data_IF_496575849760
#
_entry.id   IF_496575849760
#
_cell.length_a   1.000
_cell.length_b   1.000
_cell.length_c   1.000
_cell.angle_alpha   90.00
_cell.angle_beta   90.00
_cell.angle_gamma   90.00
#
_symmetry.space_group_name_H-M   'P 1'
#
loop_
_entity.id
_entity.type
_entity.pdbx_description
1 polymer ?
#
# COMPACT_ATOMS: atom_id res chain seq x y z
N UNK A 1 -20.02 63.70 145.93
CA UNK A 1 -19.46 64.30 144.76
C UNK A 1 -18.46 64.18 143.85
N UNK A 2 -17.00 63.91 144.16
CA UNK A 2 -15.93 63.21 143.62
C UNK A 2 -15.82 61.98 143.32
N UNK A 3 -16.52 61.27 144.31
CA UNK A 3 -16.63 59.66 143.80
C UNK A 3 -17.64 59.26 142.69
N UNK A 4 -18.55 60.00 142.16
CA UNK A 4 -19.37 60.24 141.21
C UNK A 4 -18.57 60.51 139.50
N UNK A 5 -17.88 61.49 139.78
CA UNK A 5 -17.02 62.51 138.64
C UNK A 5 -16.00 61.41 138.20
N UNK A 6 -15.30 60.46 138.84
CA UNK A 6 -14.37 59.32 138.66
C UNK A 6 -14.81 58.37 137.72
N UNK A 7 -16.50 57.76 138.31
CA UNK A 7 -16.97 56.95 138.03
C UNK A 7 -17.02 57.22 136.12
N UNK A 8 -17.74 58.74 135.85
CA UNK A 8 -18.12 59.37 134.84
C UNK A 8 -16.83 59.43 133.77
N UNK A 9 -15.77 59.72 134.04
CA UNK A 9 -14.30 59.90 133.29
C UNK A 9 -13.43 58.58 133.06
N UNK A 10 -14.07 57.23 133.71
CA UNK A 10 -14.04 56.36 133.38
C UNK A 10 -14.50 55.63 132.48
N UNK A 11 -16.22 55.63 132.32
CA UNK A 11 -17.00 55.36 131.34
C UNK A 11 -16.66 56.16 130.19
N UNK A 12 -16.55 57.40 130.45
CA UNK A 12 -16.50 58.20 129.44
C UNK A 12 -14.94 57.33 128.39
N UNK A 13 -13.97 57.76 129.09
CA UNK A 13 -12.77 56.90 128.53
C UNK A 13 -12.76 55.96 128.00
N UNK A 14 -13.23 54.52 128.75
CA UNK A 14 -13.88 53.04 128.25
C UNK A 14 -14.81 53.58 127.15
N UNK A 15 -15.97 54.45 126.76
CA UNK A 15 -16.46 54.45 126.03
C UNK A 15 -16.28 55.55 124.52
N UNK A 16 -14.90 56.20 124.77
CA UNK A 16 -14.55 56.42 123.43
C UNK A 16 -13.13 55.28 123.06
N UNK A 17 -12.53 54.58 124.27
CA UNK A 17 -11.65 53.58 123.98
C UNK A 17 -12.56 52.25 122.76
N UNK A 18 -13.63 52.03 123.47
CA UNK A 18 -14.89 51.30 123.07
C UNK A 18 -15.03 51.94 121.28
N UNK A 19 -14.94 53.00 121.39
CA UNK A 19 -15.85 53.50 119.93
C UNK A 19 -14.61 53.71 119.25
N UNK A 20 -13.18 53.41 119.38
CA UNK A 20 -12.19 53.53 118.68
C UNK A 20 -12.03 51.74 118.20
N UNK A 21 -12.06 51.23 118.99
CA UNK A 21 -11.84 50.03 118.92
C UNK A 21 -13.10 49.41 118.28
N UNK A 22 -14.42 49.51 118.18
CA UNK A 22 -14.98 48.78 117.18
C UNK A 22 -14.97 49.40 116.00
N UNK A 23 -14.72 50.80 115.48
CA UNK A 23 -14.19 51.09 114.05
C UNK A 23 -12.96 50.77 113.79
N UNK A 24 -12.01 50.51 114.30
CA UNK A 24 -10.91 49.87 114.13
C UNK A 24 -11.13 48.20 113.72
N UNK A 25 -11.83 47.21 114.65
CA UNK A 25 -12.21 45.82 114.05
C UNK A 25 -13.10 45.88 113.12
N UNK A 26 -13.60 46.73 112.82
CA UNK A 26 -14.81 46.87 111.62
C UNK A 26 -13.94 47.18 110.28
N UNK A 27 -12.95 47.85 110.66
CA UNK A 27 -12.07 48.05 108.89
C UNK A 27 -10.85 47.01 109.31
N UNK A 28 -10.60 46.17 110.17
CA UNK A 28 -9.81 44.74 110.05
C UNK A 28 -10.88 43.83 109.71
N UNK A 29 -11.69 43.71 110.31
CA UNK A 29 -13.12 42.46 109.15
C UNK A 29 -13.36 42.78 107.89
N UNK A 30 -13.74 44.05 107.57
CA UNK A 30 -13.96 44.51 106.35
C UNK A 30 -12.34 44.23 105.20
N UNK A 31 -10.81 44.72 105.48
CA UNK A 31 -9.81 44.29 105.16
C UNK A 31 -9.70 42.71 105.09
N UNK A 32 -10.16 42.15 106.10
CA UNK A 32 -10.21 40.30 106.18
C UNK A 32 -11.16 39.79 105.24
N UNK A 33 -12.15 40.35 104.85
CA UNK A 33 -13.21 39.74 103.95
C UNK A 33 -13.06 40.51 102.56
N UNK A 34 -12.57 41.17 102.61
CA UNK A 34 -11.50 41.86 101.34
C UNK A 34 -10.94 40.99 100.84
N UNK A 35 -9.76 40.77 101.51
CA UNK A 35 -8.76 39.77 101.09
C UNK A 35 -9.06 38.39 101.12
N UNK A 36 -9.76 38.21 101.87
CA UNK A 36 -10.48 36.91 101.20
C UNK A 36 -11.53 37.08 99.56
N UNK A 37 -12.12 37.80 99.41
CA UNK A 37 -12.53 37.94 98.38
C UNK A 37 -11.66 38.24 97.44
N UNK A 38 -10.50 39.31 97.54
CA UNK A 38 -9.69 39.01 96.39
C UNK A 38 -8.99 37.55 96.38
N UNK A 39 -8.66 37.05 97.21
CA UNK A 39 -7.76 35.48 96.85
C UNK A 39 -8.88 34.81 96.20
N UNK A 40 -10.44 34.66 96.64
CA UNK A 40 -10.92 33.56 95.91
C UNK A 40 -11.38 34.23 94.55
N UNK A 41 -10.85 35.34 94.03
CA UNK A 41 -11.17 36.19 92.91
C UNK A 41 -10.40 35.63 92.02
N UNK A 42 -8.80 35.56 92.70
CA UNK A 42 -7.50 35.12 92.11
C UNK A 42 -7.52 33.87 91.87
N UNK A 43 -7.97 32.97 92.68
CA UNK A 43 -8.42 31.58 92.51
C UNK A 43 -8.81 31.05 91.35
N UNK A 44 -9.97 31.72 91.30
CA UNK A 44 -10.73 31.28 90.18
C UNK A 44 -10.70 31.96 88.69
N UNK A 45 -9.81 33.10 88.81
CA UNK A 45 -9.01 33.67 87.42
C UNK A 45 -8.05 33.22 87.08
N UNK A 46 -6.96 32.41 87.97
CA UNK A 46 -5.59 31.36 87.54
C UNK A 46 -6.54 30.33 86.82
N UNK A 47 -7.93 29.66 87.79
CA UNK A 47 -8.43 28.47 87.55
C UNK A 47 -8.81 28.52 86.12
N UNK A 48 -9.73 29.46 85.73
CA UNK A 48 -10.21 30.60 83.96
C UNK A 48 -8.89 30.31 83.58
N UNK A 49 -7.93 31.26 83.08
CA UNK A 49 -6.73 30.88 82.75
C UNK A 49 -6.21 29.61 82.34
N UNK A 50 -6.05 28.61 83.14
CA UNK A 50 -5.47 27.71 83.12
C UNK A 50 -6.07 26.65 82.50
N UNK A 51 -7.80 26.84 82.72
CA UNK A 51 -8.42 26.06 81.28
C UNK A 51 -8.56 26.57 80.11
N UNK A 52 -8.17 27.87 80.21
CA UNK A 52 -8.54 28.67 78.63
C UNK A 52 -6.69 28.31 77.75
N UNK A 53 -6.18 28.55 78.27
CA UNK A 53 -4.64 27.85 78.08
C UNK A 53 -5.07 26.67 77.52
N UNK A 54 -5.49 25.58 77.95
CA UNK A 54 -5.54 24.28 77.94
C UNK A 54 -6.44 24.13 76.28
N UNK A 55 -7.94 24.66 76.57
CA UNK A 55 -8.38 24.84 75.26
C UNK A 55 -8.00 25.49 74.16
N UNK A 56 -6.56 26.48 74.13
CA UNK A 56 -6.23 26.75 73.48
C UNK A 56 -5.39 26.27 72.31
N UNK A 57 -4.91 25.21 73.44
CA UNK A 57 -3.77 24.13 73.48
C UNK A 57 -4.47 22.90 72.33
N UNK A 58 -5.55 22.53 73.09
CA UNK A 58 -6.48 21.51 72.10
C UNK A 58 -6.92 21.81 71.06
N UNK A 59 -7.44 23.53 70.80
CA UNK A 59 -7.41 23.91 69.32
C UNK A 59 -6.45 24.21 68.57
N UNK A 60 -5.42 24.64 68.83
CA UNK A 60 -3.84 24.14 68.27
C UNK A 60 -4.08 22.73 67.76
N UNK A 61 -3.66 21.86 68.38
CA UNK A 61 -3.34 20.54 68.20
C UNK A 61 -4.10 20.46 67.03
N UNK A 62 -6.03 20.43 67.31
CA UNK A 62 -7.09 19.98 65.95
C UNK A 62 -6.30 20.81 64.88
N UNK A 63 -6.26 22.18 64.73
CA UNK A 63 -5.94 23.24 63.52
C UNK A 63 -4.44 22.31 62.44
N UNK A 64 -3.98 21.87 63.76
CA UNK A 64 -2.65 21.39 63.52
C UNK A 64 -3.13 19.90 62.46
N UNK A 65 -4.02 19.42 62.98
CA UNK A 65 -3.96 17.85 62.91
C UNK A 65 -5.00 18.07 61.12
N UNK A 66 -6.13 19.18 61.48
CA UNK A 66 -6.95 19.56 60.04
C UNK A 66 -5.92 20.23 58.54
N UNK A 67 -4.48 20.62 59.27
CA UNK A 67 -3.81 20.99 58.08
C UNK A 67 -3.02 19.86 57.62
N UNK A 68 -2.63 18.89 58.54
CA UNK A 68 -1.73 17.58 58.01
C UNK A 68 -2.86 16.63 57.46
N UNK A 69 -4.37 16.92 57.66
CA UNK A 69 -5.06 16.07 56.63
C UNK A 69 -5.48 16.41 55.22
N UNK A 70 -5.65 18.06 55.42
CA UNK A 70 -5.61 18.61 53.89
C UNK A 70 -4.43 18.58 53.11
N UNK A 71 -3.44 18.90 53.79
CA UNK A 71 -1.96 18.40 52.94
C UNK A 71 -2.01 17.05 52.04
N UNK A 72 -2.23 16.02 53.17
CA UNK A 72 -2.51 14.54 52.59
C UNK A 72 -3.75 14.50 50.97
N UNK A 73 -4.51 15.36 51.41
CA UNK A 73 -5.96 14.82 50.84
C UNK A 73 -5.29 15.71 49.76
N UNK A 74 -4.50 16.96 49.65
CA UNK A 74 -3.91 17.42 48.32
C UNK A 74 -3.04 16.08 47.46
N UNK A 75 -2.32 15.55 48.25
CA UNK A 75 -1.63 15.22 47.40
C UNK A 75 -2.43 13.62 46.84
N UNK A 76 -3.25 12.78 47.88
CA UNK A 76 -4.23 12.20 47.08
C UNK A 76 -4.96 12.74 45.83
N UNK A 77 -5.00 13.56 46.17
CA UNK A 77 -6.03 14.02 44.67
C UNK A 77 -4.65 14.63 43.71
N UNK A 78 -3.66 15.13 43.72
CA UNK A 78 -2.27 14.63 42.65
C UNK A 78 -2.33 13.57 42.38
N UNK A 79 -2.28 12.30 42.84
CA UNK A 79 -2.08 11.29 42.38
C UNK A 79 -3.04 10.63 41.84
N UNK A 80 -4.44 10.87 42.55
CA UNK A 80 -5.69 10.58 41.67
C UNK A 80 -5.37 10.94 40.07
N UNK A 81 -5.53 12.50 39.91
CA UNK A 81 -5.14 13.09 38.71
C UNK A 81 -4.10 12.65 37.22
N UNK A 82 -3.16 12.22 38.27
CA UNK A 82 -2.20 11.56 37.67
C UNK A 82 -2.73 9.87 36.92
N UNK A 83 -3.34 9.56 37.70
CA UNK A 83 -4.00 8.07 37.35
C UNK A 83 -4.81 8.21 36.41
N UNK A 84 -6.36 9.18 36.82
CA UNK A 84 -7.44 9.53 35.61
C UNK A 84 -6.60 10.11 33.92
N UNK A 85 -5.17 10.88 34.11
CA UNK A 85 -4.40 10.78 32.90
C UNK A 85 -4.24 9.82 32.43
N UNK A 86 -3.61 9.02 33.22
CA UNK A 86 -2.79 7.41 32.23
C UNK A 86 -3.82 7.04 31.90
N UNK A 87 -4.97 6.45 32.75
CA UNK A 87 -6.48 5.60 32.24
C UNK A 87 -6.88 6.47 30.92
N UNK A 88 -6.95 7.71 31.07
CA UNK A 88 -7.65 8.23 29.42
C UNK A 88 -6.70 8.02 28.76
N UNK A 89 -5.12 8.21 28.76
CA UNK A 89 -4.10 7.56 27.53
C UNK A 89 -4.35 6.40 27.01
N UNK A 90 -3.93 5.47 27.88
CA UNK A 90 -4.74 4.21 27.90
C UNK A 90 -5.55 3.54 26.73
N UNK A 91 -6.92 4.23 27.32
CA UNK A 91 -7.95 3.99 27.09
C UNK A 91 -8.45 4.57 25.16
N UNK A 92 -7.66 5.69 25.06
CA UNK A 92 -7.43 6.64 24.40
C UNK A 92 -6.40 5.84 23.20
N UNK A 93 -5.30 5.09 23.65
CA UNK A 93 -4.54 3.77 22.52
C UNK A 93 -5.24 2.66 22.60
N UNK A 94 -5.82 2.46 23.61
CA UNK A 94 -6.65 1.09 22.95
C UNK A 94 -7.81 0.98 22.41
N UNK A 95 -8.39 2.19 22.29
CA UNK A 95 -9.79 2.56 21.16
C UNK A 95 -9.15 2.66 19.67
N UNK A 96 -7.36 3.17 19.60
CA UNK A 96 -6.67 3.62 18.44
C UNK A 96 -6.46 2.22 17.90
N UNK A 97 -5.55 1.38 18.73
CA UNK A 97 -5.14 0.08 18.30
C UNK A 97 -6.58 -0.97 18.14
N UNK A 98 -8.01 -0.87 18.73
CA UNK A 98 -8.94 -1.31 17.98
C UNK A 98 -9.50 -1.44 16.56
N UNK A 99 -9.51 -0.42 16.26
CA UNK A 99 -9.60 0.68 15.53
C UNK A 99 -9.15 -0.06 14.18
N UNK A 100 -7.74 0.31 15.02
CA UNK A 100 -6.53 -0.47 13.08
C UNK A 100 -6.69 -2.19 13.58
N UNK A 101 -6.84 -2.56 14.11
CA UNK A 101 -7.11 -4.20 14.50
C UNK A 101 -8.19 -4.47 13.41
N UNK A 102 -9.19 -3.74 13.73
CA UNK A 102 -10.51 -4.11 12.82
C UNK A 102 -10.48 -3.79 11.43
N UNK A 103 -10.11 -2.41 11.22
CA UNK A 103 -9.30 -2.25 9.49
C UNK A 103 -8.58 -3.53 9.10
N UNK A 104 -7.54 -3.58 9.83
CA UNK A 104 -6.50 -4.96 9.19
C UNK A 104 -7.07 -6.02 8.91
N UNK A 105 -8.08 -6.57 10.04
CA UNK A 105 -9.34 -7.62 9.77
C UNK A 105 -10.01 -7.80 8.65
N UNK A 106 -10.54 -6.41 8.74
CA UNK A 106 -11.52 -6.75 7.59
C UNK A 106 -10.95 -6.29 5.66
N UNK A 107 -9.95 -5.58 5.99
CA UNK A 107 -8.61 -5.74 4.30
C UNK A 107 -7.97 -7.33 4.49
N UNK A 108 -7.88 -8.39 5.56
CA UNK A 108 -7.56 -9.23 5.49
C UNK A 108 -8.75 -10.22 4.73
N UNK A 109 -9.64 -10.33 5.23
CA UNK A 109 -10.86 -10.86 4.91
C UNK A 109 -11.12 -10.50 3.56
N UNK A 110 -11.16 -9.20 2.96
CA UNK A 110 -11.60 -9.17 1.51
C UNK A 110 -10.08 -9.29 0.99
N UNK A 111 -8.70 -8.94 1.29
CA UNK A 111 -8.03 -10.22 0.67
C UNK A 111 -8.00 -11.47 0.35
N UNK A 112 -8.27 -12.15 1.60
CA UNK A 112 -8.91 -13.47 1.56
C UNK A 112 -10.31 -14.18 0.21
N UNK A 113 -10.82 -12.87 0.30
CA UNK A 113 -12.20 -13.17 -0.34
C UNK A 113 -11.58 -13.03 -2.01
N UNK A 114 -10.69 -12.10 -2.24
CA UNK A 114 -10.30 -12.17 -3.71
C UNK A 114 -9.47 -12.65 -4.01
N UNK A 115 -8.81 -13.54 -3.26
CA UNK A 115 -7.56 -14.93 -3.62
C UNK A 115 -8.35 -15.87 -3.74
N UNK A 116 -9.95 -16.24 -3.29
CA UNK A 116 -10.62 -17.01 -3.14
C UNK A 116 -11.48 -17.04 -4.52
N UNK A 117 -11.95 -15.59 -5.09
CA UNK A 117 -12.52 -15.71 -6.37
C UNK A 117 -11.40 -15.78 -7.76
N UNK A 118 -10.13 -15.27 -7.34
CA UNK A 118 -9.24 -15.58 -8.42
C UNK A 118 -8.64 -16.97 -8.35
N UNK A 119 -8.60 -17.98 -7.26
CA UNK A 119 -8.39 -19.49 -7.61
C UNK A 119 -9.89 -19.95 -7.89
N UNK A 120 -11.19 -19.76 -8.18
CA UNK A 120 -12.05 -20.07 -8.38
C UNK A 120 -12.23 -19.93 -10.41
N UNK A 121 -11.41 -18.61 -10.46
CA UNK A 121 -12.14 -18.01 -11.50
C UNK A 121 -10.37 -18.57 -13.10
N UNK A 122 -9.46 -18.80 -12.03
CA UNK A 122 -8.05 -18.77 -13.11
C UNK A 122 -7.78 -20.35 -12.68
N UNK A 123 -8.17 -21.12 -11.34
CA UNK A 123 -7.93 -22.22 -11.18
C UNK A 123 -6.77 -21.75 -9.65
N UNK A 124 -6.31 -22.54 -8.91
CA UNK A 124 -5.33 -22.67 -7.79
C UNK A 124 -4.09 -22.28 -8.17
N UNK A 125 -3.12 -22.03 -7.09
CA UNK A 125 -1.43 -21.61 -7.72
C UNK A 125 -1.02 -22.76 -8.34
N UNK A 126 -1.82 -24.00 -8.11
CA UNK A 126 -0.30 -25.58 -8.59
C UNK A 126 -0.93 -25.40 -9.93
N UNK A 127 -2.51 -25.38 -10.22
CA UNK A 127 -3.01 -25.12 -11.48
C UNK A 127 -2.27 -24.33 -12.52
N UNK A 128 -2.22 -23.57 -12.08
CA UNK A 128 -1.73 -22.20 -12.72
C UNK A 128 -0.03 -22.39 -12.86
N UNK A 129 0.56 -22.95 -12.34
CA UNK A 129 2.26 -23.22 -12.56
C UNK A 129 2.00 -24.50 -13.33
N UNK A 130 1.04 -25.25 -13.46
CA UNK A 130 1.01 -26.47 -14.39
C UNK A 130 0.84 -26.17 -15.74
N UNK A 131 0.10 -25.09 -15.84
CA UNK A 131 -0.44 -24.53 -17.01
C UNK A 131 0.84 -23.78 -17.47
N UNK A 132 1.83 -22.84 -17.13
CA UNK A 132 2.60 -22.49 -17.48
C UNK A 132 4.08 -23.19 -17.78
N UNK A 133 4.09 -24.64 -17.37
CA UNK A 133 5.20 -25.56 -17.67
C UNK A 133 4.35 -26.54 -18.87
N UNK A 134 3.23 -26.31 -19.19
CA UNK A 134 2.72 -27.30 -20.56
C UNK A 134 3.06 -26.07 -21.26
N UNK A 135 2.91 -24.93 -21.04
CA UNK A 135 2.71 -23.54 -22.42
C UNK A 135 4.34 -23.35 -22.86
N UNK A 136 5.36 -23.67 -21.65
CA UNK A 136 6.23 -23.63 -22.03
C UNK A 136 6.82 -24.83 -22.87
N UNK A 137 6.49 -26.11 -22.65
CA UNK A 137 6.50 -27.59 -23.00
C UNK A 137 6.19 -27.26 -24.47
N UNK A 138 4.79 -27.15 -24.90
CA UNK A 138 4.19 -26.55 -25.99
C UNK A 138 4.89 -25.51 -27.00
N UNK A 139 5.45 -24.57 -26.35
CA UNK A 139 6.35 -23.67 -27.04
C UNK A 139 7.97 -24.01 -27.61
N UNK A 140 8.27 -24.65 -26.26
CA UNK A 140 9.53 -25.95 -27.08
C UNK A 140 9.59 -26.93 -28.06
N UNK A 141 8.13 -27.10 -27.83
CA UNK A 141 7.74 -28.29 -29.30
C UNK A 141 7.37 -27.40 -30.04
N UNK A 142 6.79 -26.51 -30.25
CA UNK A 142 6.45 -26.03 -31.57
C UNK A 142 7.92 -25.35 -32.27
N UNK A 143 8.91 -25.03 -31.75
CA UNK A 143 9.96 -24.83 -32.07
C UNK A 143 10.82 -25.22 -32.79
N UNK A 144 10.69 -26.77 -32.16
CA UNK A 144 11.37 -28.18 -32.72
C UNK A 144 11.01 -28.31 -34.39
N UNK A 145 8.83 -28.42 -33.86
CA UNK A 145 8.63 -28.65 -35.06
C UNK A 145 9.04 -27.45 -36.46
N UNK A 146 9.14 -26.61 -36.49
CA UNK A 146 8.98 -25.26 -37.08
C UNK A 146 10.98 -25.42 -37.70
N UNK A 147 11.86 -26.32 -36.89
CA UNK A 147 13.04 -26.64 -37.16
C UNK A 147 13.29 -27.85 -37.94
N UNK A 148 12.11 -29.13 -37.88
CA UNK A 148 12.22 -30.28 -38.41
C UNK A 148 11.40 -29.63 -40.20
N UNK A 149 10.43 -29.04 -39.86
CA UNK A 149 9.69 -28.88 -41.36
C UNK A 149 10.44 -28.04 -42.20
N UNK A 150 11.60 -27.12 -41.45
CA UNK A 150 12.62 -26.46 -42.47
C UNK A 150 13.50 -27.49 -42.82
N UNK A 151 14.17 -28.34 -42.36
CA UNK A 151 14.72 -29.74 -43.00
C UNK A 151 13.86 -30.35 -43.79
N UNK A 152 12.59 -30.67 -43.44
CA UNK A 152 11.78 -31.29 -44.63
C UNK A 152 11.74 -30.60 -46.10
N UNK A 153 11.09 -29.29 -45.54
CA UNK A 153 11.12 -28.49 -47.16
C UNK A 153 12.62 -28.71 -48.21
N UNK A 154 13.57 -28.54 -47.22
CA UNK A 154 15.05 -28.43 -48.11
C UNK A 154 14.98 -29.86 -48.55
N UNK A 155 14.56 -31.20 -47.83
CA UNK A 155 15.11 -32.74 -48.44
C UNK A 155 13.51 -32.46 -49.65
N UNK A 156 12.57 -31.96 -49.54
CA UNK A 156 11.49 -32.25 -50.84
C UNK A 156 12.34 -31.54 -51.95
N UNK A 157 12.75 -30.68 -51.66
CA UNK A 157 13.67 -29.57 -52.69
C UNK A 157 14.79 -30.54 -53.92
N UNK A 158 15.53 -30.90 -52.91
CA UNK A 158 17.00 -31.62 -53.32
C UNK A 158 15.93 -32.90 -53.62
N UNK A 159 14.98 -33.71 -53.83
CA UNK A 159 14.75 -35.02 -54.47
C UNK A 159 13.46 -34.16 -55.56
N UNK A 160 12.97 -33.16 -55.49
CA UNK A 160 12.47 -32.70 -56.76
C UNK A 160 13.56 -32.06 -57.84
N UNK A 161 14.29 -32.34 -57.22
CA UNK A 161 15.83 -31.62 -58.34
C UNK A 161 16.77 -33.21 -59.13
N UNK A 162 16.48 -33.94 -57.94
CA UNK A 162 16.70 -35.17 -58.02
C UNK A 162 15.90 -36.18 -59.62
N UNK A 163 14.51 -35.95 -58.78
CA UNK A 163 13.34 -36.66 -59.64
C UNK A 163 13.31 -36.14 -60.98
N UNK A 164 13.70 -34.45 -61.44
CA UNK A 164 13.68 -34.00 -62.23
C UNK A 164 14.99 -34.62 -63.46
N UNK A 165 15.97 -35.04 -62.95
CA UNK A 165 16.62 -35.66 -63.58
C UNK A 165 16.69 -36.90 -64.41
N UNK A 166 15.98 -37.76 -63.28
CA UNK A 166 15.32 -39.29 -63.83
C UNK A 166 14.19 -39.18 -64.19
N UNK A 167 13.41 -38.32 -64.93
CA UNK A 167 12.38 -38.37 -65.08
C UNK A 167 11.87 -37.83 -66.81
N UNK A 168 12.63 -36.84 -67.16
CA UNK A 168 12.47 -36.44 -68.24
C UNK A 168 11.42 -35.62 -68.69
N UNK A 169 10.41 -35.60 -67.96
CA UNK A 169 9.06 -35.30 -68.09
C UNK A 169 9.32 -33.96 -66.87
N UNK A 170 9.55 -32.86 -67.49
CA UNK A 170 8.90 -31.45 -67.02
C UNK A 170 7.54 -31.84 -65.68
N UNK A 171 8.06 -32.09 -64.86
CA UNK A 171 6.79 -31.53 -63.93
C UNK A 171 6.60 -29.82 -64.01
N UNK A 172 5.19 -30.21 -63.84
CA UNK A 172 4.50 -28.72 -64.26
C UNK A 172 4.81 -27.97 -63.42
N UNK A 173 5.72 -27.38 -62.89
CA UNK A 173 5.99 -26.24 -61.84
C UNK A 173 5.35 -25.44 -61.73
N UNK A 174 4.21 -25.31 -60.62
CA UNK A 174 3.09 -24.26 -60.67
C UNK A 174 3.99 -23.08 -60.09
N UNK A 175 3.83 -21.81 -61.23
CA UNK A 175 4.11 -20.46 -60.69
C UNK A 175 3.54 -20.03 -60.11
N UNK A 176 3.35 -18.92 -59.30
CA UNK A 176 2.70 -18.01 -58.55
C UNK A 176 1.94 -17.33 -59.63
N UNK A 177 0.45 -17.50 -58.98
CA UNK A 177 -0.67 -16.54 -60.10
C UNK A 177 -0.39 -15.38 -59.83
N UNK A 178 0.31 -14.50 -59.40
CA UNK A 178 0.67 -12.89 -59.28
C UNK A 178 2.04 -12.99 -59.93
N UNK A 179 2.72 -14.33 -61.16
CA UNK A 179 3.91 -13.48 -61.63
C UNK A 179 3.66 -12.47 -62.43
N UNK A 180 4.19 -11.45 -62.51
CA UNK A 180 3.99 -10.78 -63.56
C UNK A 180 5.33 -10.22 -63.93
N UNK A 181 6.22 -9.73 -65.61
CA UNK A 181 7.76 -9.49 -65.92
C UNK A 181 7.53 -9.10 -67.21
N UNK A 182 8.31 -8.75 -67.75
CA UNK A 182 8.72 -8.65 -68.87
C UNK A 182 9.78 -8.91 -69.63
N UNK A 183 10.08 -9.05 -70.96
CA UNK A 183 11.38 -9.30 -71.81
C UNK A 183 12.06 -8.41 -71.84
N UNK A 184 12.98 -8.53 -71.50
CA UNK A 184 14.27 -7.24 -71.73
C UNK A 184 15.12 -7.47 -72.82
N UNK A 185 15.66 -9.23 -73.08
CA UNK A 185 16.06 -9.43 -74.46
C UNK A 185 15.46 -10.76 -75.06
N UNK A 186 15.50 -10.63 -76.60
CA UNK A 186 15.20 -11.54 -77.70
C UNK A 186 16.85 -12.08 -78.21
N UNK A 187 16.86 -13.44 -78.35
CA UNK A 187 17.57 -13.97 -79.15
C UNK A 187 17.20 -14.59 -80.24
N UNK A 188 16.19 -14.51 -81.42
CA UNK A 188 16.00 -15.05 -82.09
C UNK A 188 16.85 -16.17 -83.30
N UNK A 189 17.62 -15.88 -83.14
CA UNK A 189 18.56 -17.20 -83.47
C UNK A 189 18.39 -18.57 -83.05
N UNK A 190 18.70 -18.03 -81.88
CA UNK A 190 18.63 -19.40 -80.38
C UNK A 190 17.71 -19.28 -79.98
N UNK A 191 16.44 -18.82 -80.07
CA UNK A 191 14.61 -19.16 -79.47
C UNK A 191 14.90 -18.92 -78.27
N UNK A 192 15.82 -18.15 -77.45
CA UNK A 192 15.48 -17.86 -75.99
C UNK A 192 15.39 -16.19 -75.96
N UNK A 193 15.05 -16.30 -74.79
CA UNK A 193 14.57 -14.61 -74.44
C UNK A 193 14.83 -14.68 -72.65
N UNK A 194 15.10 -13.24 -72.25
CA UNK A 194 15.93 -12.82 -71.22
C UNK A 194 14.58 -11.98 -70.30
N UNK A 195 13.97 -12.60 -69.46
CA UNK A 195 13.47 -11.84 -68.12
C UNK A 195 13.37 -11.25 -67.25
N UNK A 196 12.81 -10.32 -67.14
CA UNK A 196 13.24 -9.69 -65.37
C UNK A 196 12.50 -10.45 -63.85
N UNK A 197 11.98 -11.45 -64.22
CA UNK A 197 12.09 -11.99 -63.42
C UNK A 197 12.52 -13.47 -62.80
N UNK A 198 12.77 -13.38 -61.37
CA UNK A 198 14.08 -14.49 -61.04
C UNK A 198 12.93 -15.20 -60.10
N UNK A 199 14.24 -15.90 -59.42
CA UNK A 199 13.96 -16.70 -58.08
C UNK A 199 12.74 -15.93 -56.95
N UNK A 200 13.49 -14.49 -56.62
CA UNK A 200 13.30 -14.29 -55.50
C UNK A 200 11.44 -13.93 -56.29
N UNK A 201 11.01 -13.29 -57.27
CA UNK A 201 9.58 -13.88 -57.56
C UNK A 201 8.90 -15.06 -57.88
N UNK A 202 9.47 -15.94 -57.69
CA UNK A 202 8.56 -17.56 -57.34
C UNK A 202 8.97 -17.71 -58.88
N UNK A 203 9.69 -17.64 -59.72
CA UNK A 203 10.21 -18.35 -60.83
C UNK A 203 11.06 -19.37 -60.52
N UNK A 204 10.37 -20.66 -61.41
CA UNK A 204 11.08 -21.71 -61.47
C UNK A 204 11.61 -22.60 -62.39
N UNK A 205 12.49 -23.06 -62.58
CA UNK A 205 13.58 -23.99 -63.82
C UNK A 205 12.69 -24.87 -64.18
N UNK A 206 12.17 -24.73 -65.50
CA UNK A 206 10.81 -25.69 -66.20
C UNK A 206 9.39 -25.21 -66.07
N UNK A 207 9.40 -24.12 -65.03
CA UNK A 207 8.36 -22.91 -65.32
C UNK A 207 7.51 -22.75 -66.50
N UNK A 208 5.97 -23.26 -66.91
CA UNK A 208 5.81 -22.63 -68.46
C UNK A 208 5.34 -21.08 -68.07
N UNK A 209 5.33 -19.54 -68.97
CA UNK A 209 5.14 -18.67 -69.08
C UNK A 209 4.64 -18.24 -70.06
N UNK A 210 3.27 -17.18 -70.15
CA UNK A 210 2.89 -16.78 -71.11
C UNK A 210 3.34 -15.64 -71.76
N UNK A 211 3.39 -14.68 -72.86
CA UNK A 211 3.80 -13.79 -73.26
C UNK A 211 2.48 -13.27 -73.97
N UNK A 212 2.27 -11.65 -73.39
CA UNK A 212 1.29 -10.82 -74.04
C UNK A 212 1.82 -9.49 -74.67
N UNK A 213 0.73 -8.89 -75.69
CA UNK A 213 2.21 -7.74 -76.04
C UNK A 213 0.93 -6.98 -75.59
N UNK A 214 1.33 -5.86 -75.27
CA UNK A 214 0.40 -4.87 -74.36
C UNK A 214 -0.21 -4.90 -73.14
N UNK A 215 -0.99 -4.21 -72.28
CA UNK A 215 -0.80 -3.91 -70.87
C UNK A 215 -2.20 -4.76 -70.28
N UNK A 216 -2.34 -5.53 -69.68
CA UNK A 216 -3.55 -5.80 -68.38
C UNK A 216 -3.87 -6.87 -69.30
N UNK A 217 -5.69 -6.86 -68.97
CA UNK A 217 -6.88 -8.15 -69.88
C UNK A 217 -6.95 -8.00 -71.27
N UNK A 218 -6.11 -6.99 -71.87
CA UNK A 218 -6.19 -6.58 -73.29
C UNK A 218 -5.23 -7.28 -74.47
N UNK A 219 -4.31 -8.15 -73.19
CA UNK A 219 -2.80 -8.05 -73.87
C UNK A 219 -3.18 -9.28 -74.91
N UNK A 220 -2.45 -9.55 -75.95
CA UNK A 220 -2.68 -10.27 -77.38
C UNK A 220 -1.92 -10.96 -76.98
N UNK A 221 -1.76 -12.73 -76.48
CA UNK A 221 -1.02 -13.56 -76.57
C UNK A 221 -0.25 -13.97 -78.02
N UNK A 222 1.43 -13.89 -77.69
CA UNK A 222 2.32 -13.73 -78.88
C UNK A 222 2.75 -15.18 -78.64
N UNK A 223 3.31 -15.71 -77.63
CA UNK A 223 3.70 -16.98 -77.08
C UNK A 223 3.86 -17.63 -76.27
N UNK A 224 4.45 -19.00 -75.79
CA UNK A 224 4.15 -19.85 -74.84
C UNK A 224 6.31 -19.94 -74.73
N UNK A 225 6.47 -19.68 -72.97
CA UNK A 225 7.92 -19.56 -73.25
C UNK A 225 7.89 -21.32 -71.99
N UNK A 226 9.09 -21.58 -71.80
CA UNK A 226 9.62 -22.61 -70.82
C UNK A 226 10.72 -21.88 -70.19
N UNK A 227 10.49 -21.77 -69.14
CA UNK A 227 12.22 -21.37 -68.11
C UNK A 227 13.21 -22.41 -68.34
N UNK A 228 14.37 -21.98 -68.85
CA UNK A 228 15.23 -23.39 -68.60
C UNK A 228 16.26 -22.93 -67.71
N UNK A 229 16.70 -21.93 -66.79
CA UNK A 229 17.78 -21.14 -65.76
C UNK A 229 16.88 -19.83 -65.47
N UNK A 230 17.00 -20.10 -63.67
CA UNK A 230 16.78 -18.80 -63.32
C UNK A 230 17.83 -18.63 -62.42
N UNK A 231 18.08 -16.80 -62.32
CA UNK A 231 18.79 -16.19 -60.94
C UNK A 231 18.05 -15.49 -60.15
N UNK A 232 18.91 -14.64 -59.43
CA UNK A 232 17.71 -13.87 -58.47
C UNK A 232 17.01 -13.28 -58.89
N UNK A 233 16.87 -12.19 -59.99
CA UNK A 233 16.45 -11.05 -60.47
C UNK A 233 16.39 -11.44 -61.99
N UNK A 234 16.46 -12.41 -62.50
CA UNK A 234 16.15 -12.47 -63.70
C UNK A 234 16.01 -14.28 -64.08
N UNK A 235 15.39 -14.80 -65.27
CA UNK A 235 15.78 -16.06 -65.87
C UNK A 235 15.82 -15.99 -67.47
N UNK A 236 16.27 -16.85 -67.79
CA UNK A 236 16.14 -17.51 -69.47
C UNK A 236 15.44 -18.41 -69.65
N UNK A 237 14.91 -17.89 -70.70
CA UNK A 237 13.26 -18.90 -71.21
C UNK A 237 13.98 -19.18 -72.67
N UNK A 238 13.18 -20.62 -72.81
CA UNK A 238 13.03 -20.80 -74.96
C UNK A 238 11.44 -20.62 -75.08
N UNK A 239 11.60 -20.67 -76.08
CA UNK A 239 10.33 -19.98 -77.02
C UNK A 239 10.26 -21.37 -77.53
N UNK A 240 8.50 -21.53 -76.95
CA UNK A 240 7.88 -22.89 -77.28
C UNK A 240 7.35 -22.75 -78.95
N UNK A 241 8.13 -23.21 -79.93
CA UNK A 241 7.53 -22.99 -81.27
C UNK A 241 6.50 -23.52 -81.63
N UNK A 242 5.62 -24.32 -81.31
CA UNK A 242 4.12 -24.80 -81.27
C UNK A 242 3.35 -23.32 -80.86
N UNK A 243 3.89 -22.76 -80.11
CA UNK A 243 2.70 -21.48 -79.23
C UNK A 243 2.97 -20.66 -79.80
N UNK A 244 4.16 -20.02 -80.65
CA UNK A 244 4.04 -19.21 -80.69
C UNK A 244 3.38 -18.54 -82.39
N UNK A 245 2.29 -17.58 -81.54
CA UNK A 245 1.20 -16.43 -82.41
C UNK A 245 2.26 -15.34 -83.84
N UNK A 246 3.43 -14.90 -82.80
CA UNK A 246 3.90 -13.78 -83.54
C UNK A 246 4.93 -13.55 -82.73
N UNK A 247 5.96 -13.00 -83.39
CA UNK A 247 6.89 -12.30 -82.79
C UNK A 247 7.35 -11.82 -81.40
N UNK A 248 8.46 -12.52 -80.66
CA UNK A 248 8.55 -12.17 -79.26
C UNK A 248 9.51 -10.62 -79.43
N UNK A 249 9.02 -9.75 -79.10
CA UNK A 249 10.30 -8.12 -78.64
C UNK A 249 10.49 -8.15 -77.36
N UNK A 250 11.58 -7.00 -77.00
CA UNK A 250 11.55 -6.15 -75.93
C UNK A 250 10.52 -5.92 -75.32
N UNK A 251 10.09 -6.08 -74.26
CA UNK A 251 8.93 -5.15 -73.79
C UNK A 251 7.71 -5.59 -73.79
N UNK A 252 7.46 -6.86 -74.12
CA UNK A 252 6.33 -7.78 -73.86
C UNK A 252 6.32 -8.33 -72.51
N UNK A 253 5.19 -8.60 -71.95
CA UNK A 253 4.59 -8.76 -71.38
C UNK A 253 5.16 -10.13 -70.73
N UNK A 254 5.04 -10.63 -69.76
CA UNK A 254 4.93 -11.98 -69.24
C UNK A 254 4.12 -11.87 -68.25
N UNK A 255 3.66 -13.53 -67.80
CA UNK A 255 2.69 -13.58 -66.90
C UNK A 255 2.38 -15.28 -66.83
N UNK A 256 1.93 -15.98 -65.36
CA UNK A 256 1.90 -17.05 -65.36
C UNK A 256 0.73 -17.39 -66.25
N UNK A 257 0.47 -18.74 -66.40
CA UNK A 257 -0.80 -19.50 -67.13
C UNK A 257 -1.56 -19.06 -65.37
N UNK A 258 -2.82 -18.88 -65.37
CA UNK A 258 -3.94 -18.82 -64.38
C UNK A 258 -4.37 -20.10 -64.56
N UNK A 259 -4.41 -20.93 -63.77
CA UNK A 259 -5.53 -21.98 -63.23
C UNK A 259 -7.09 -21.08 -63.72
#
# INVERSE_FOLDING_TARGET
>A
MVRLLLFVTLFALGGAGWIAFNNVSTKIDQLTEDLGTRTTERDDALAAQTKAEKERDDFKDKADAATARASRLQDSIGTLQQEVARQTQRANEHEKNLTQATADLVESRQTSERWRQFEMEYGTRDSIKQRLATLDSVTNERDNFVAENSILLGRIEKLSVELSRYTGTSVKVALPTDLAGKVTAVDSQYDFVVLDVGEDQGVREHGEVLVGRGAGAEAQLVGRLRILSVEKNRSIANIMPDYKTGDIQTGDYVFSERN
#
